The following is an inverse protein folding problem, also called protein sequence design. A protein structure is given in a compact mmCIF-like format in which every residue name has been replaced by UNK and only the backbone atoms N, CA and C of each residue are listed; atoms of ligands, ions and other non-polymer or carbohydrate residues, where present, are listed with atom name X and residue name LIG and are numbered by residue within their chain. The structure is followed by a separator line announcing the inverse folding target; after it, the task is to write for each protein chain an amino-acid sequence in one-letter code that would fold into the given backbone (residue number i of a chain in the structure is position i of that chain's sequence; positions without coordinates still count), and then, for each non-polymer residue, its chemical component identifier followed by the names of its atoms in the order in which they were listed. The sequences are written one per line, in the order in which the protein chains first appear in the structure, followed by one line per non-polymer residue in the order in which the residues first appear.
data_IF_285710083987
#
_entry.id   IF_285710083987
#
_cell.length_a   1.000
_cell.length_b   1.000
_cell.length_c   1.000
_cell.angle_alpha   90.00
_cell.angle_beta   90.00
_cell.angle_gamma   90.00
#
_symmetry.space_group_name_H-M   'P 1'
#
loop_
_entity.id
_entity.type
_entity.pdbx_description
1 polymer ?
#
# COMPACT_ATOMS: atom_id res chain seq x y z
N UNK A 1 21.85 1.31 10.98
CA UNK A 1 20.05 1.66 11.31
C UNK A 1 19.48 0.30 11.70
N UNK A 2 19.80 -0.63 10.81
CA UNK A 2 19.24 -2.04 10.92
C UNK A 2 19.98 -2.49 12.19
N UNK A 3 20.90 -2.38 12.91
CA UNK A 3 21.39 -2.80 14.09
C UNK A 3 20.18 -2.32 15.27
N UNK A 4 19.79 -1.01 15.06
CA UNK A 4 19.05 -0.35 16.20
C UNK A 4 17.42 -0.25 15.90
N UNK A 5 17.08 -0.81 14.83
CA UNK A 5 16.17 -1.01 14.90
C UNK A 5 15.16 -2.33 13.74
N UNK A 6 16.22 -3.09 13.44
CA UNK A 6 15.87 -4.20 13.12
C UNK A 6 15.23 -5.30 13.23
N UNK A 7 14.71 -4.97 14.73
CA UNK A 7 14.20 -6.37 15.68
C UNK A 7 13.04 -6.37 14.71
N UNK A 8 12.01 -5.51 14.65
CA UNK A 8 10.88 -5.25 13.97
C UNK A 8 11.20 -4.48 13.01
N UNK A 9 10.98 -5.49 11.78
CA UNK A 9 10.74 -5.05 9.82
C UNK A 9 9.68 -5.39 9.74
N UNK A 10 9.24 -5.23 8.11
CA UNK A 10 8.09 -5.51 7.49
C UNK A 10 9.16 -6.68 6.82
N UNK A 11 7.59 -7.72 6.91
CA UNK A 11 7.94 -9.51 6.19
C UNK A 11 8.48 -9.86 7.55
N UNK A 12 9.26 -11.24 7.62
CA UNK A 12 9.20 -12.24 8.59
C UNK A 12 11.12 -12.03 9.29
N UNK A 13 11.67 -10.84 8.68
CA UNK A 13 13.48 -11.19 8.71
C UNK A 13 13.21 -10.14 10.04
N UNK A 14 14.04 -11.13 10.83
CA UNK A 14 14.72 -10.18 12.42
C UNK A 14 15.95 -9.83 11.99
N UNK A 15 16.59 -8.69 12.40
CA UNK A 15 18.24 -8.70 12.05
C UNK A 15 18.75 -7.86 13.46
N UNK A 16 19.20 -8.91 14.50
CA UNK A 16 19.37 -8.51 15.44
C UNK A 16 21.55 -8.68 15.95
N UNK A 17 22.17 -7.75 16.41
CA UNK A 17 23.35 -7.82 16.89
C UNK A 17 23.85 -9.39 17.52
N UNK A 18 25.18 -9.66 16.85
CA UNK A 18 25.74 -10.79 16.20
C UNK A 18 25.70 -11.27 18.39
N UNK A 19 25.27 -12.53 18.58
CA UNK A 19 25.75 -12.82 20.07
C UNK A 19 23.99 -12.96 20.37
N UNK A 20 23.35 -12.20 19.95
CA UNK A 20 21.97 -12.09 20.19
C UNK A 20 20.88 -13.22 19.62
N UNK A 21 20.02 -14.45 20.57
CA UNK A 21 19.53 -15.23 20.23
C UNK A 21 17.95 -14.19 19.79
N UNK A 22 17.26 -14.60 18.58
CA UNK A 22 16.15 -14.14 18.65
C UNK A 22 14.85 -14.45 19.78
N UNK A 23 14.34 -12.99 20.56
CA UNK A 23 13.75 -13.58 21.40
C UNK A 23 12.01 -13.53 21.25
N UNK A 24 10.72 -13.97 22.01
CA UNK A 24 9.76 -14.02 21.78
C UNK A 24 9.57 -12.31 21.74
N UNK A 25 10.18 -11.15 22.56
CA UNK A 25 9.97 -10.21 22.87
C UNK A 25 8.64 -9.74 24.10
N UNK A 26 9.23 -8.67 24.67
CA UNK A 26 7.65 -8.09 25.68
C UNK A 26 7.04 -7.47 25.28
N UNK A 27 5.82 -7.13 25.88
CA UNK A 27 4.46 -6.02 25.58
C UNK A 27 4.65 -5.15 26.38
N UNK A 28 4.79 -4.09 26.57
CA UNK A 28 4.10 -2.87 27.17
C UNK A 28 2.55 -2.67 27.07
N UNK A 29 1.64 -2.86 28.38
CA UNK A 29 0.27 -2.37 27.54
C UNK A 29 0.47 -0.57 28.09
N UNK A 30 -0.75 -0.45 27.09
CA UNK A 30 -0.72 1.33 27.06
C UNK A 30 -1.97 1.38 27.28
N UNK A 31 -2.11 3.10 27.63
CA UNK A 31 -3.60 3.29 27.79
C UNK A 31 -3.71 3.98 26.12
N UNK A 32 -4.66 4.36 26.12
CA UNK A 32 -5.30 5.28 24.77
C UNK A 32 -4.58 6.68 24.75
N UNK A 33 -4.66 7.54 26.07
CA UNK A 33 -3.56 8.87 26.20
C UNK A 33 -2.79 8.82 25.71
N UNK A 34 -1.63 7.58 26.28
CA UNK A 34 -0.05 7.20 26.24
C UNK A 34 0.04 6.74 24.84
N UNK A 35 -1.08 6.27 23.65
CA UNK A 35 -0.68 5.88 22.68
C UNK A 35 -1.25 7.09 21.62
N UNK A 36 -1.56 8.44 22.15
CA UNK A 36 -2.00 9.96 21.42
C UNK A 36 -1.07 10.68 21.52
N UNK A 37 -0.73 10.45 22.55
CA UNK A 37 0.74 11.36 23.35
C UNK A 37 1.78 10.96 22.43
N UNK A 38 2.09 9.29 21.85
CA UNK A 38 3.06 9.49 21.27
C UNK A 38 2.98 9.32 19.54
N UNK A 39 1.38 9.24 19.05
CA UNK A 39 1.53 9.61 17.84
C UNK A 39 1.83 11.30 17.97
N UNK A 40 1.35 12.27 18.72
CA UNK A 40 1.72 13.46 18.53
C UNK A 40 3.66 13.85 18.93
N UNK A 41 4.31 13.00 19.39
CA UNK A 41 5.43 13.34 19.87
C UNK A 41 6.31 12.67 18.11
N UNK A 42 5.71 11.63 17.31
CA UNK A 42 6.34 11.87 16.34
C UNK A 42 6.54 12.71 15.67
N UNK A 43 8.28 12.76 15.00
CA UNK A 43 8.75 13.73 14.19
C UNK A 43 7.67 14.22 13.27
N UNK A 44 7.11 15.21 12.78
CA UNK A 44 6.60 16.07 12.12
C UNK A 44 8.00 16.32 11.01
N UNK A 45 7.52 16.32 9.78
CA UNK A 45 8.35 16.77 8.56
C UNK A 45 7.24 17.55 7.93
N UNK A 46 7.61 18.70 7.88
CA UNK A 46 7.07 19.65 7.11
C UNK A 46 7.41 19.57 5.49
N UNK A 47 6.04 19.22 4.95
CA UNK A 47 6.02 18.69 3.22
C UNK A 47 5.56 20.14 2.99
N UNK A 48 5.76 21.15 2.26
CA UNK A 48 5.49 22.47 1.84
C UNK A 48 5.41 22.46 0.28
N UNK A 49 5.78 21.18 -0.51
CA UNK A 49 5.82 21.24 -1.92
C UNK A 49 5.44 19.92 -2.03
N UNK A 50 4.84 19.84 -3.36
CA UNK A 50 3.85 18.40 -4.10
C UNK A 50 5.14 17.71 -4.21
N UNK A 51 6.66 17.74 -3.94
CA UNK A 51 7.95 16.87 -4.38
C UNK A 51 8.14 16.06 -2.64
N UNK A 52 8.10 16.92 -1.74
CA UNK A 52 8.49 16.79 -0.02
C UNK A 52 7.27 15.78 0.02
N UNK A 53 5.70 15.91 -0.43
CA UNK A 53 4.60 15.16 -0.28
C UNK A 53 4.66 13.93 -0.82
N UNK A 54 5.05 13.47 -1.85
CA UNK A 54 5.25 12.82 -2.82
C UNK A 54 6.26 11.80 -2.01
N UNK A 55 7.39 12.03 -1.12
CA UNK A 55 8.27 11.75 -0.83
C UNK A 55 7.94 10.95 0.42
N UNK A 56 6.86 11.65 1.30
CA UNK A 56 6.72 11.67 2.24
C UNK A 56 5.39 10.06 2.32
N UNK A 57 4.82 10.40 1.13
CA UNK A 57 4.04 9.49 0.83
C UNK A 57 4.39 7.39 0.74
N UNK A 58 5.60 7.70 0.08
CA UNK A 58 6.21 7.01 -0.69
C UNK A 58 7.47 6.35 0.53
N UNK A 59 6.86 6.45 2.00
CA UNK A 59 7.91 5.47 2.80
C UNK A 59 8.27 6.73 4.01
N UNK A 60 8.25 8.38 3.20
CA UNK A 60 8.84 9.33 4.39
C UNK A 60 8.13 9.39 5.46
N UNK A 61 6.85 9.57 5.53
CA UNK A 61 5.88 9.38 6.56
C UNK A 61 6.50 8.61 7.77
N UNK A 62 6.59 9.24 9.06
CA UNK A 62 6.19 9.39 10.56
C UNK A 62 5.59 8.14 10.72
N UNK A 63 5.38 7.18 11.28
CA UNK A 63 4.81 6.32 11.50
C UNK A 63 4.78 5.22 13.05
N UNK A 64 3.95 4.52 13.78
CA UNK A 64 3.97 4.45 15.22
C UNK A 64 3.68 2.53 14.68
N UNK A 65 4.31 1.96 15.33
CA UNK A 65 4.11 0.48 15.19
C UNK A 65 3.70 0.15 16.79
N UNK A 66 2.49 -0.26 16.87
CA UNK A 66 1.71 -1.37 17.89
C UNK A 66 1.21 -2.54 17.81
N UNK A 67 1.12 -3.08 18.57
CA UNK A 67 0.11 -4.75 19.10
C UNK A 67 -1.08 -4.03 19.54
N UNK A 68 -2.41 -4.42 18.88
CA UNK A 68 -3.76 -4.65 19.43
C UNK A 68 -4.14 -5.94 19.43
N UNK A 69 -4.44 -6.13 20.80
CA UNK A 69 -5.23 -7.13 20.83
C UNK A 69 -6.68 -7.34 21.60
N UNK A 70 -7.58 -7.52 20.44
CA UNK A 70 -9.09 -6.67 20.52
C UNK A 70 -8.97 -5.40 20.82
N UNK A 71 -9.42 -4.66 21.77
CA UNK A 71 -9.59 -3.43 21.84
C UNK A 71 -8.37 -2.78 22.39
N UNK A 72 -7.05 -3.58 22.73
CA UNK A 72 -5.93 -3.26 24.29
C UNK A 72 -5.00 -3.11 23.17
N UNK A 73 -4.53 -1.53 23.43
CA UNK A 73 -2.96 -1.38 22.80
C UNK A 73 -1.83 -2.04 23.36
N UNK A 74 -0.99 -2.09 22.65
CA UNK A 74 0.97 -2.37 23.67
C UNK A 74 1.86 -2.13 22.56
N UNK A 75 3.14 -1.53 23.56
CA UNK A 75 4.25 -1.42 22.90
C UNK A 75 4.91 -2.64 22.78
N UNK A 76 5.21 -3.08 21.46
CA UNK A 76 6.24 -4.02 21.39
C UNK A 76 7.55 -3.72 21.52
N UNK A 77 7.99 -4.43 22.60
CA UNK A 77 9.44 -4.27 23.58
C UNK A 77 10.19 -5.61 22.99
N UNK A 78 11.69 -5.56 22.58
CA UNK A 78 12.64 -6.70 22.70
C UNK A 78 12.38 -7.44 21.28
N UNK A 79 11.98 -6.82 20.17
CA UNK A 79 11.98 -7.70 18.96
C UNK A 79 10.13 -8.46 19.15
N UNK A 80 9.24 -8.06 20.09
CA UNK A 80 7.87 -8.17 20.23
C UNK A 80 7.30 -7.71 18.65
N UNK A 81 6.60 -8.68 17.93
CA UNK A 81 6.14 -8.37 16.82
C UNK A 81 4.99 -7.07 17.10
N UNK A 82 4.67 -6.22 16.10
CA UNK A 82 3.96 -5.29 15.63
C UNK A 82 2.11 -6.06 15.25
N UNK A 83 1.26 -5.46 15.33
CA UNK A 83 0.38 -5.51 14.60
C UNK A 83 -0.50 -4.85 13.94
N UNK A 84 -0.31 -3.30 13.95
CA UNK A 84 -0.84 -2.48 13.28
C UNK A 84 0.36 -1.35 12.98
N UNK A 85 0.19 -0.47 11.93
CA UNK A 85 0.81 0.91 11.86
C UNK A 85 0.00 1.59 11.55
N UNK A 86 0.08 2.71 12.26
CA UNK A 86 -0.11 4.12 12.89
C UNK A 86 0.14 5.16 12.42
N UNK A 87 -0.46 5.57 11.14
CA UNK A 87 0.32 6.94 10.30
C UNK A 87 -0.89 8.36 10.64
N UNK A 88 -0.38 9.01 11.42
CA UNK A 88 -1.04 10.05 11.68
C UNK A 88 -1.24 11.06 10.36
N UNK A 89 -2.59 11.95 10.44
CA UNK A 89 -2.36 12.55 8.84
C UNK A 89 -1.64 13.42 8.89
N UNK A 90 -0.53 14.21 7.57
CA UNK A 90 0.04 15.44 7.21
C UNK A 90 -0.72 16.42 7.70
N UNK A 91 -0.06 17.37 8.44
CA UNK A 91 -0.51 19.25 8.58
C UNK A 91 -1.32 19.76 7.36
N UNK A 92 0.11 19.41 6.41
CA UNK A 92 -0.36 19.98 5.59
C UNK A 92 -1.41 19.33 4.30
N UNK A 93 -1.73 18.04 4.50
CA UNK A 93 -3.08 17.75 3.14
C UNK A 93 -3.62 17.08 4.46
N UNK A 94 -5.13 18.14 5.24
CA UNK A 94 -6.37 17.26 5.76
C UNK A 94 -7.43 16.53 4.99
N UNK A 95 -7.67 15.15 5.60
CA UNK A 95 -8.72 14.50 4.70
C UNK A 95 -7.67 13.51 4.27
N UNK A 96 -6.84 13.75 4.54
CA UNK A 96 -5.38 12.14 3.92
C UNK A 96 -5.37 11.30 4.22
N UNK A 97 -5.72 11.26 5.72
CA UNK A 97 -6.11 10.00 6.27
C UNK A 97 -7.15 9.69 5.72
N UNK A 98 -8.34 9.99 5.99
CA UNK A 98 -9.62 9.62 5.25
C UNK A 98 -9.79 9.11 3.88
N UNK A 99 -8.90 9.69 3.50
CA UNK A 99 -8.82 9.02 1.92
C UNK A 99 -8.27 7.92 1.76
N UNK A 100 -7.03 7.43 2.70
CA UNK A 100 -6.05 6.19 2.27
C UNK A 100 -6.89 5.32 2.37
N UNK A 101 -7.90 5.33 4.25
CA UNK A 101 -9.02 4.53 3.91
C UNK A 101 -10.00 3.98 3.67
N UNK A 102 -10.79 5.21 2.81
CA UNK A 102 -12.00 5.34 1.85
C UNK A 102 -11.12 4.43 0.96
N UNK A 103 -10.09 4.72 0.31
CA UNK A 103 -9.39 4.13 -1.20
C UNK A 103 -9.45 2.71 -0.88
N UNK A 104 -8.92 2.14 -0.02
CA UNK A 104 -9.10 0.73 0.73
C UNK A 104 -9.93 0.00 0.54
N UNK A 105 -10.94 0.88 1.30
CA UNK A 105 -12.19 0.00 1.79
C UNK A 105 -13.20 0.20 -0.04
N UNK A 106 -12.88 1.25 -0.94
CA UNK A 106 -13.33 0.92 -1.96
C UNK A 106 -12.64 -0.17 -2.83
N UNK A 107 -10.82 0.04 -2.80
CA UNK A 107 -10.24 -1.55 -3.23
C UNK A 107 -10.56 -2.74 -3.19
N UNK A 108 -11.09 -2.94 -1.83
CA UNK A 108 -11.81 -4.01 -1.16
C UNK A 108 -12.89 -4.66 -2.16
N UNK A 109 -13.95 -4.34 -2.72
CA UNK A 109 -14.37 -4.41 -3.66
C UNK A 109 -14.36 -5.21 -4.96
N UNK A 110 -13.08 -5.38 -5.66
CA UNK A 110 -12.23 -5.48 -6.66
C UNK A 110 -10.94 -6.48 -6.48
N UNK A 111 -10.36 -5.80 -5.32
CA UNK A 111 -9.64 -6.93 -5.21
C UNK A 111 -8.70 -6.85 -3.63
N UNK A 112 -7.76 -7.96 -3.17
CA UNK A 112 -7.54 -8.15 -1.85
C UNK A 112 -6.64 -6.34 -1.39
N UNK A 113 -7.17 -5.91 -0.05
CA UNK A 113 -6.99 -4.59 -0.01
C UNK A 113 -6.61 -4.35 1.92
N UNK A 114 -5.44 -3.85 2.02
CA UNK A 114 -5.31 -4.08 3.60
C UNK A 114 -6.25 -3.61 4.43
N UNK A 115 -6.55 -4.34 5.55
CA UNK A 115 -7.88 -3.67 6.39
C UNK A 115 -7.62 -2.33 7.32
N UNK A 116 -7.88 -1.20 7.27
CA UNK A 116 -7.97 0.13 7.60
C UNK A 116 -8.82 1.02 8.37
N UNK A 117 -8.71 1.77 9.27
CA UNK A 117 -9.64 2.61 9.87
C UNK A 117 -8.87 3.87 10.49
N UNK A 118 -9.80 4.84 10.61
CA UNK A 118 -9.52 6.19 11.13
C UNK A 118 -9.91 6.07 12.45
N UNK A 119 -8.82 6.58 13.37
CA UNK A 119 -8.90 6.92 14.57
C UNK A 119 -9.05 8.48 14.54
N UNK A 120 -9.58 8.57 16.32
CA UNK A 120 -9.86 10.30 15.93
C UNK A 120 -10.40 10.54 17.61
N UNK A 121 -9.50 11.79 18.02
CA UNK A 121 -9.81 12.31 19.51
C UNK A 121 -9.77 13.73 19.41
N UNK A 122 -10.24 14.38 20.54
CA UNK A 122 -10.37 15.54 20.05
C UNK A 122 -8.73 16.12 20.65
N UNK A 123 -8.46 17.11 20.47
CA UNK A 123 -7.28 17.62 19.91
C UNK A 123 -5.91 16.81 19.29
N UNK A 124 -6.30 15.88 18.70
CA UNK A 124 -5.20 15.24 18.09
C UNK A 124 -5.65 15.03 16.46
N UNK A 125 -4.74 14.92 16.00
CA UNK A 125 -4.71 14.91 14.05
C UNK A 125 -5.14 13.92 13.90
N UNK A 126 -6.44 13.16 13.03
CA UNK A 126 -6.71 12.16 12.01
C UNK A 126 -5.57 11.25 12.28
N UNK A 127 -5.70 9.73 12.31
CA UNK A 127 -4.40 8.68 12.64
C UNK A 127 -5.21 7.34 11.77
N UNK A 128 -4.41 7.06 10.48
CA UNK A 128 -4.75 6.26 9.79
C UNK A 128 -4.01 5.13 10.44
N UNK A 129 -5.24 4.30 10.88
CA UNK A 129 -4.77 2.76 11.47
C UNK A 129 -5.10 1.69 10.67
N UNK A 130 -3.67 0.98 9.92
CA UNK A 130 -3.80 -0.48 9.29
C UNK A 130 -3.27 -1.28 9.95
N UNK A 131 -4.03 -2.43 9.40
CA UNK A 131 -3.59 -3.75 10.26
C UNK A 131 -2.55 -4.49 9.52
N UNK A 132 -1.11 -4.98 10.12
CA UNK A 132 -0.49 -5.50 9.11
C UNK A 132 -0.79 -6.98 8.54
N UNK A 133 -0.93 -6.93 7.31
CA UNK A 133 -1.17 -8.32 6.78
C UNK A 133 0.41 -9.32 6.64
N UNK A 134 1.13 -8.92 7.20
CA UNK A 134 2.25 -9.54 7.19
C UNK A 134 2.65 -10.00 8.82
N UNK A 135 1.12 -10.11 9.43
CA UNK A 135 1.51 -10.31 10.79
C UNK A 135 -0.29 -11.35 10.99
N UNK A 136 -0.15 -12.47 11.52
CA UNK A 136 -1.58 -12.93 12.11
C UNK A 136 -1.27 -13.37 14.08
N UNK A 137 -2.35 -13.52 13.94
CA UNK A 137 -2.53 -13.62 15.81
C UNK A 137 -3.09 -15.26 15.74
N UNK A 138 -2.62 -15.96 16.13
CA UNK A 138 -2.70 -17.54 16.21
C UNK A 138 -3.80 -17.85 17.35
N UNK A 139 -4.67 -18.70 17.64
CA UNK A 139 -5.46 -18.85 18.82
C UNK A 139 -5.22 -19.07 19.67
N UNK A 140 -3.75 -19.30 19.94
CA UNK A 140 -3.01 -18.98 21.79
C UNK A 140 -2.92 -17.66 21.85
N UNK A 141 -2.93 -16.58 20.93
CA UNK A 141 -2.33 -15.62 21.01
C UNK A 141 -1.12 -15.35 20.57
N UNK A 142 -0.46 -16.04 19.91
CA UNK A 142 1.28 -15.72 19.61
C UNK A 142 0.58 -15.01 17.90
N UNK A 143 1.79 -14.53 17.89
CA UNK A 143 1.69 -13.40 16.83
C UNK A 143 2.84 -14.49 15.84
N UNK A 144 2.34 -14.55 14.50
CA UNK A 144 2.98 -15.12 13.35
C UNK A 144 3.42 -14.11 12.63
N UNK A 145 4.78 -14.23 11.85
CA UNK A 145 5.02 -13.62 10.43
C UNK A 145 5.14 -14.16 9.41
N UNK A 146 4.58 -13.40 8.41
CA UNK A 146 4.58 -13.95 7.18
C UNK A 146 5.89 -12.61 6.50
N UNK A 147 6.70 -13.74 5.55
CA UNK A 147 7.76 -12.60 4.81
C UNK A 147 6.73 -12.39 3.59
N UNK A 148 7.48 -10.88 3.83
CA UNK A 148 7.10 -10.08 2.47
C UNK A 148 8.27 -9.16 1.92
N UNK A 149 8.34 -9.08 0.36
CA UNK A 149 9.42 -8.26 -0.28
C UNK A 149 8.61 -7.23 -1.20
N UNK A 150 8.82 -6.05 -0.84
CA UNK A 150 8.30 -5.12 -2.07
C UNK A 150 9.28 -4.99 -3.56
N UNK A 151 8.40 -4.52 -4.73
CA UNK A 151 8.78 -4.43 -5.77
C UNK A 151 10.46 -4.44 -6.04
N UNK A 152 10.57 -3.52 -5.51
CA UNK A 152 12.57 -2.45 -5.20
C UNK A 152 13.16 -4.15 -4.98
N UNK A 153 12.44 -4.83 -3.49
CA UNK A 153 13.51 -5.83 -3.55
C UNK A 153 13.66 -7.05 -3.83
N UNK A 154 12.57 -7.18 -4.55
CA UNK A 154 12.03 -8.28 -5.39
C UNK A 154 13.18 -7.74 -6.82
N UNK A 155 12.95 -6.71 -7.36
CA UNK A 155 13.62 -6.71 -8.53
C UNK A 155 15.64 -6.59 -8.54
N UNK A 156 15.51 -6.50 -6.84
CA UNK A 156 17.55 -6.00 -6.97
C UNK A 156 17.07 -4.17 -7.09
N UNK A 157 16.44 -3.56 -6.97
CA UNK A 157 16.73 -1.91 -7.07
C UNK A 157 16.67 -1.23 -5.98
N UNK A 158 17.34 -0.31 -5.78
CA UNK A 158 17.80 0.36 -4.79
C UNK A 158 16.45 1.41 -4.78
N UNK A 159 16.01 1.91 -3.12
CA UNK A 159 14.58 1.76 -2.91
C UNK A 159 14.83 3.78 -3.48
N UNK A 160 16.23 4.54 -3.96
CA UNK A 160 16.12 5.59 -3.84
C UNK A 160 15.45 5.87 -5.52
N UNK A 161 15.45 4.69 -6.26
CA UNK A 161 14.83 4.64 -7.56
C UNK A 161 14.17 3.91 -7.90
N UNK A 162 12.62 3.94 -6.74
CA UNK A 162 11.66 3.89 -6.46
C UNK A 162 10.42 4.33 -7.80
N UNK A 163 10.59 5.06 -8.33
CA UNK A 163 9.61 5.90 -9.58
C UNK A 163 10.45 5.46 -10.86
N UNK A 164 10.04 5.20 -11.99
CA UNK A 164 10.30 4.67 -13.03
C UNK A 164 10.18 6.62 -14.27
N UNK A 165 10.55 7.24 -13.23
CA UNK A 165 10.26 8.63 -14.21
C UNK A 165 11.64 9.30 -14.90
N UNK A 166 12.61 8.30 -14.48
CA UNK A 166 14.34 8.54 -15.34
C UNK A 166 14.56 7.20 -16.24
N UNK A 167 14.11 7.05 -17.36
CA UNK A 167 13.98 5.51 -17.99
C UNK A 167 15.67 4.72 -18.47
N UNK A 168 16.38 6.11 -18.35
CA UNK A 168 18.06 5.79 -18.68
C UNK A 168 19.13 5.21 -17.67
N UNK A 169 18.38 4.09 -16.84
CA UNK A 169 19.04 2.79 -16.65
C UNK A 169 18.29 1.41 -16.69
N UNK A 170 18.77 0.55 -17.11
CA UNK A 170 18.35 -0.63 -17.33
C UNK A 170 18.00 -1.44 -16.03
N UNK A 171 17.76 -0.53 -14.92
CA UNK A 171 17.40 -1.20 -13.47
C UNK A 171 15.94 0.01 -13.04
N UNK A 172 15.49 0.53 -14.12
CA UNK A 172 14.34 1.33 -13.56
C UNK A 172 13.05 0.30 -12.69
N UNK A 173 12.16 -0.13 -12.22
CA UNK A 173 11.27 -0.38 -11.96
C UNK A 173 10.29 -0.48 -12.75
N UNK A 174 9.72 -1.78 -13.18
CA UNK A 174 8.53 -2.05 -14.45
C UNK A 174 7.90 -2.87 -13.68
N UNK A 175 6.42 -2.93 -14.58
CA UNK A 175 4.94 -4.12 -14.09
C UNK A 175 5.79 -5.26 -14.69
N UNK A 176 6.50 -5.12 -15.91
CA UNK A 176 6.99 -6.06 -16.61
C UNK A 176 8.03 -6.78 -16.30
N UNK A 177 9.47 -6.28 -15.11
CA UNK A 177 9.95 -6.71 -15.00
C UNK A 177 9.15 -8.00 -14.03
N UNK A 178 8.56 -7.06 -12.97
CA UNK A 178 7.71 -7.88 -11.79
C UNK A 178 7.15 -9.23 -11.94
N UNK A 179 5.90 -8.65 -13.13
CA UNK A 179 5.88 -9.99 -13.76
C UNK A 179 6.50 -11.03 -13.90
N UNK A 180 7.38 -10.69 -14.99
CA UNK A 180 8.20 -12.26 -14.91
C UNK A 180 8.78 -12.96 -14.08
N UNK A 181 8.97 -12.10 -12.83
CA UNK A 181 9.15 -12.50 -11.31
C UNK A 181 7.90 -13.19 -10.91
N UNK A 182 6.68 -13.08 -10.57
CA UNK A 182 5.54 -13.55 -10.61
C UNK A 182 5.28 -15.04 -11.21
N UNK A 183 6.03 -14.76 -12.66
CA UNK A 183 5.56 -15.80 -13.76
C UNK A 183 6.54 -16.80 -12.93
N UNK A 184 7.32 -16.99 -13.13
CA UNK A 184 8.17 -17.78 -12.39
C UNK A 184 8.08 -18.43 -11.36
N UNK A 185 7.85 -17.61 -10.01
CA UNK A 185 8.08 -17.83 -8.82
C UNK A 185 6.51 -18.09 -7.96
N UNK A 186 5.55 -17.50 -8.36
CA UNK A 186 4.38 -17.44 -8.22
C UNK A 186 3.54 -18.93 -8.02
N UNK A 187 2.69 -19.55 -6.90
CA UNK A 187 2.20 -20.80 -6.92
C UNK A 187 1.34 -21.03 -8.59
N UNK A 188 0.44 -19.72 -8.59
CA UNK A 188 -0.83 -19.77 -9.29
C UNK A 188 -0.20 -18.32 -9.96
N UNK A 189 0.96 -18.22 -11.30
CA UNK A 189 1.28 -17.06 -12.13
C UNK A 189 0.49 -16.50 -12.46
N UNK A 190 -1.24 -17.47 -13.38
CA UNK A 190 -2.06 -16.47 -13.91
C UNK A 190 -2.88 -15.79 -13.20
N UNK A 191 -3.31 -16.28 -11.87
CA UNK A 191 -4.01 -15.47 -11.16
C UNK A 191 -3.23 -13.71 -10.22
N UNK A 192 -1.92 -14.52 -9.81
CA UNK A 192 -1.10 -12.92 -9.77
C UNK A 192 -1.00 -11.99 -10.57
N UNK A 193 -0.71 -12.82 -11.74
CA UNK A 193 -0.51 -11.50 -12.55
C UNK A 193 -1.56 -10.75 -12.88
N UNK A 194 -3.10 -11.55 -12.89
CA UNK A 194 -4.50 -11.38 -12.88
C UNK A 194 -4.36 -10.21 -11.89
N UNK A 195 -4.19 -10.59 -10.35
CA UNK A 195 -4.27 -9.57 -9.40
C UNK A 195 -3.31 -8.44 -9.73
N UNK A 196 -2.30 -8.57 -10.36
CA UNK A 196 -1.24 -7.31 -10.76
C UNK A 196 -1.86 -6.42 -11.79
N UNK A 197 -2.55 -6.71 -12.67
CA UNK A 197 -3.76 -6.03 -13.60
C UNK A 197 -4.82 -5.30 -12.46
N UNK A 198 -5.25 -5.67 -11.65
CA UNK A 198 -6.05 -5.14 -10.38
C UNK A 198 -5.78 -3.89 -10.28
N UNK A 199 -4.07 -4.43 -9.56
CA UNK A 199 -3.25 -3.27 -8.64
C UNK A 199 -3.39 -2.24 -8.99
N UNK A 200 -2.91 -2.44 -10.58
CA UNK A 200 -2.73 -1.28 -11.35
C UNK A 200 -3.61 -0.63 -11.88
N UNK A 201 -4.64 -1.17 -12.31
CA UNK A 201 -6.14 -0.71 -12.37
C UNK A 201 -7.21 -0.22 -11.48
N UNK A 202 -7.42 -0.48 -9.94
CA UNK A 202 -7.14 0.33 -9.15
C UNK A 202 -6.76 1.58 -8.64
N UNK A 203 -5.48 1.37 -8.28
CA UNK A 203 -4.34 3.07 -8.45
C UNK A 203 -4.78 4.19 -9.34
N UNK A 204 -5.00 3.77 -10.32
CA UNK A 204 -5.48 4.53 -11.74
C UNK A 204 -6.92 4.79 -11.48
N UNK A 205 -7.33 4.14 -11.17
CA UNK A 205 -8.82 4.30 -10.93
C UNK A 205 -9.54 5.49 -9.69
N UNK A 206 -8.04 5.31 -9.00
CA UNK A 206 -8.32 5.82 -7.47
C UNK A 206 -7.70 7.20 -7.50
N UNK A 207 -7.16 7.47 -8.40
CA UNK A 207 -6.60 8.37 -9.00
C UNK A 207 -4.84 8.57 -8.07
N UNK A 208 -4.57 7.01 -8.02
CA UNK A 208 -2.92 7.44 -7.00
C UNK A 208 -1.62 7.53 -7.79
N UNK A 209 -1.82 8.67 -8.05
CA UNK A 209 -0.25 8.82 -9.14
C UNK A 209 0.97 8.58 -8.32
N UNK A 210 1.05 8.24 -6.81
CA UNK A 210 2.11 8.09 -5.88
C UNK A 210 2.15 5.97 -6.03
N UNK A 211 1.59 5.09 -6.78
CA UNK A 211 2.00 4.22 -6.96
C UNK A 211 3.61 3.58 -7.64
N UNK A 212 4.59 3.62 -6.96
CA UNK A 212 5.44 3.57 -6.73
C UNK A 212 5.85 1.80 -6.62
N UNK A 213 7.21 1.58 -7.04
CA UNK A 213 7.80 -0.06 -6.52
C UNK A 213 7.46 -0.14 -5.19
N UNK A 214 7.95 0.83 -4.41
CA UNK A 214 7.85 0.05 -2.67
C UNK A 214 6.31 -0.26 -2.10
N UNK A 215 5.31 0.63 -3.13
CA UNK A 215 3.79 -0.05 -2.81
C UNK A 215 3.22 -1.67 -3.73
N UNK A 216 4.01 -2.02 -3.79
CA UNK A 216 3.99 -3.58 -4.26
C UNK A 216 4.18 -4.29 -3.75
N UNK A 217 4.01 -5.46 -3.56
CA UNK A 217 4.55 -6.65 -2.74
C UNK A 217 4.14 -8.15 -3.12
N UNK A 218 5.42 -8.94 -2.63
CA UNK A 218 4.56 -10.12 -2.65
C UNK A 218 5.08 -10.46 -1.22
N UNK A 219 4.05 -11.71 -1.06
CA UNK A 219 4.36 -12.73 0.28
C UNK A 219 5.06 -13.93 -0.49
N UNK A 220 6.42 -13.99 0.68
CA UNK A 220 7.27 -15.47 0.07
C UNK A 220 6.65 -16.68 0.99
N UNK A 221 6.16 -18.03 0.55
CA UNK A 221 5.99 -18.74 1.45
C UNK A 221 7.42 -19.44 1.93
N UNK A 222 7.26 -20.62 2.64
CA UNK A 222 8.74 -21.68 3.17
C UNK A 222 9.02 -22.61 1.66
N UNK A 223 8.05 -22.51 0.75
CA UNK A 223 8.69 -23.36 -0.48
C UNK A 223 9.19 -22.56 -1.51
N UNK A 224 9.46 -21.09 -1.10
CA UNK A 224 9.65 -20.19 -1.64
C UNK A 224 8.67 -19.46 -2.99
N UNK A 225 7.27 -19.90 -3.08
CA UNK A 225 6.21 -19.62 -3.69
C UNK A 225 6.34 -17.78 -3.37
N UNK A 226 5.62 -17.27 -4.74
CA UNK A 226 5.05 -15.88 -4.59
C UNK A 226 3.84 -15.91 -4.33
N UNK A 227 3.37 -14.80 -3.81
CA UNK A 227 2.00 -14.18 -4.03
C UNK A 227 1.79 -13.20 -3.32
N UNK A 228 1.39 -12.38 -4.32
CA UNK A 228 0.79 -10.34 -4.16
C UNK A 228 0.14 -10.61 -2.91
N UNK A 229 0.81 -9.67 -2.15
CA UNK A 229 0.54 -9.31 -0.98
C UNK A 229 -1.07 -8.12 -1.15
N UNK A 230 -1.94 -8.12 0.31
CA UNK A 230 -2.75 -7.14 -0.45
C UNK A 230 -2.54 -5.63 -0.63
N UNK A 231 -3.16 -4.89 -0.94
CA UNK A 231 -3.02 -3.48 -1.69
C UNK A 231 -2.88 -2.58 -0.49
N UNK A 232 -1.86 -1.79 -0.73
CA UNK A 232 -1.74 -1.23 0.82
C UNK A 232 -0.95 0.70 0.77
N UNK A 233 -1.06 1.60 0.87
CA UNK A 233 -0.33 3.45 0.78
C UNK A 233 -1.48 3.12 -0.11
N UNK A 234 -2.38 3.28 -0.21
CA UNK A 234 -3.16 3.42 -1.36
C UNK A 234 -4.53 4.79 -1.54
N UNK A 235 -3.47 6.37 -1.41
CA UNK A 235 -3.18 7.62 -1.65
C UNK A 235 -4.12 7.96 -3.02
N UNK A 236 -5.18 8.63 -2.98
CA UNK A 236 -5.84 9.09 -4.13
C UNK A 236 -5.10 10.55 -3.79
N UNK A 237 -4.21 10.22 -4.39
CA UNK A 237 -2.85 11.86 -4.30
C UNK A 237 -3.23 12.82 -5.57
N UNK A 238 -4.35 12.71 -6.43
CA UNK A 238 -4.58 13.29 -7.63
C UNK A 238 -5.87 14.73 -6.72
N UNK A 239 -6.28 13.94 -5.48
CA UNK A 239 -6.79 15.39 -5.06
C UNK A 239 -6.33 16.58 -4.11
N UNK A 240 -4.99 15.73 -3.61
CA UNK A 240 -4.01 16.52 -2.39
C UNK A 240 -2.83 17.22 -3.14
N UNK A 241 -2.56 16.65 -4.58
CA UNK A 241 -1.18 17.18 -4.83
C UNK A 241 -1.69 17.88 -6.55
N UNK A 242 -0.83 18.53 -7.08
CA UNK A 242 -0.71 18.51 -8.29
C UNK A 242 0.41 17.67 -9.51
N UNK A 243 0.96 16.82 -8.36
CA UNK A 243 1.50 15.25 -9.46
C UNK A 243 0.40 14.88 -10.73
N UNK A 244 0.63 14.59 -11.56
CA UNK A 244 -0.02 14.56 -12.50
C UNK A 244 0.73 12.81 -13.49
N UNK A 245 2.41 12.25 -13.47
CA UNK A 245 2.80 11.41 -13.53
C UNK A 245 2.18 10.10 -12.19
N UNK A 246 1.99 8.98 -13.32
CA UNK A 246 1.68 8.00 -12.48
C UNK A 246 3.33 7.52 -11.75
N UNK A 247 3.83 6.46 -10.95
CA UNK A 247 4.33 6.22 -10.40
C UNK A 247 5.64 5.16 -10.90
N UNK A 248 4.68 4.62 -11.76
CA UNK A 248 5.71 3.50 -13.12
C UNK A 248 4.69 3.64 -13.83
N UNK A 249 5.39 3.30 -15.26
CA UNK A 249 4.84 3.59 -17.05
C UNK A 249 3.87 2.40 -16.66
N UNK A 250 2.72 2.62 -17.57
CA UNK A 250 2.04 1.40 -18.25
C UNK A 250 1.75 1.62 -19.33
N UNK A 251 2.29 0.57 -20.12
CA UNK A 251 2.42 0.57 -21.49
C UNK A 251 3.59 1.72 -21.95
N UNK A 252 4.24 1.78 -21.40
CA UNK A 252 5.14 3.16 -21.47
C UNK A 252 4.47 4.83 -21.31
N UNK A 253 3.46 4.86 -21.20
CA UNK A 253 2.53 6.04 -20.38
C UNK A 253 2.83 6.21 -19.10
N UNK A 254 2.94 7.64 -18.29
CA UNK A 254 3.41 8.42 -17.07
C UNK A 254 2.23 9.14 -16.75
N UNK A 255 1.65 9.74 -17.91
CA UNK A 255 0.86 10.49 -17.42
C UNK A 255 -1.11 10.00 -17.42
N UNK A 256 -1.50 10.18 -15.91
CA UNK A 256 -2.81 9.45 -15.71
C UNK A 256 -3.82 9.53 -16.50
N UNK A 257 -4.17 10.58 -17.02
CA UNK A 257 -4.80 11.21 -18.10
C UNK A 257 -4.56 10.28 -19.59
N UNK A 258 -3.77 10.31 -20.02
CA UNK A 258 -2.93 9.74 -21.09
C UNK A 258 -3.07 7.86 -20.91
N UNK A 259 -3.04 7.38 -19.85
CA UNK A 259 -3.49 5.63 -19.50
C UNK A 259 -4.84 5.93 -19.52
N UNK A 260 -5.19 4.94 -20.67
CA UNK A 260 -6.15 3.89 -20.82
C UNK A 260 -6.58 2.43 -20.41
N UNK A 261 -7.78 2.20 -20.74
CA UNK A 261 -8.29 0.58 -21.01
C UNK A 261 -7.06 -0.17 -21.30
N UNK A 262 -7.03 0.67 -23.32
CA UNK A 262 -6.47 -0.54 -24.34
C UNK A 262 -4.98 -0.83 -23.21
N UNK A 263 -4.41 0.35 -22.81
CA UNK A 263 -2.94 0.66 -22.11
C UNK A 263 -2.82 -0.81 -21.42
N UNK A 264 -3.60 -0.84 -20.15
CA UNK A 264 -4.12 -1.49 -19.59
C UNK A 264 -4.08 -3.28 -19.74
N UNK A 265 -4.63 -3.09 -20.67
CA UNK A 265 -5.01 -4.39 -21.74
C UNK A 265 -3.30 -4.79 -22.36
N UNK A 266 -2.49 -4.13 -22.87
CA UNK A 266 -1.73 -4.09 -23.54
C UNK A 266 -0.18 -4.59 -22.73
N UNK A 267 0.23 -3.92 -21.61
CA UNK A 267 0.59 -3.56 -20.66
C UNK A 267 0.58 -5.51 -20.43
N UNK A 268 -0.66 -5.63 -19.80
CA UNK A 268 -0.75 -7.12 -19.54
C UNK A 268 -0.39 -8.30 -20.15
N UNK A 269 -0.61 -7.99 -21.92
CA UNK A 269 -0.04 -8.90 -22.10
C UNK A 269 1.44 -9.03 -22.71
N UNK A 270 1.97 -7.97 -22.42
CA UNK A 270 3.70 -8.08 -22.10
C UNK A 270 3.97 -8.72 -21.00
N UNK A 271 3.24 -8.85 -19.76
CA UNK A 271 2.93 -10.20 -19.07
C UNK A 271 2.61 -11.42 -18.94
N UNK A 272 2.23 -12.07 -20.32
CA UNK A 272 1.93 -12.98 -21.31
C UNK A 272 0.27 -13.21 -20.73
N UNK A 273 -0.63 -12.24 -20.03
CA UNK A 273 -1.82 -12.61 -20.07
C UNK A 273 -2.54 -11.83 -21.37
N UNK A 274 -3.48 -13.31 -21.60
CA UNK A 274 -4.43 -13.27 -23.09
C UNK A 274 -4.88 -12.02 -23.02
N UNK A 275 -5.30 -11.23 -23.61
CA UNK A 275 -6.31 -10.16 -24.37
C UNK A 275 -7.45 -10.40 -23.51
N UNK A 276 -7.85 -11.10 -24.07
CA UNK A 276 -9.78 -11.61 -23.43
C UNK A 276 -9.67 -11.42 -21.88
N UNK A 277 -8.36 -12.15 -21.20
CA UNK A 277 -8.29 -12.07 -20.15
C UNK A 277 -8.03 -10.72 -19.35
N UNK A 278 -7.11 -10.11 -19.58
CA UNK A 278 -6.51 -9.21 -19.52
C UNK A 278 -8.01 -7.72 -19.46
N UNK A 279 -8.67 -8.04 -20.70
CA UNK A 279 -9.66 -6.76 -20.97
C UNK A 279 -10.92 -7.10 -19.69
N UNK A 280 -11.31 -8.46 -19.40
CA UNK A 280 -12.14 -9.05 -18.61
C UNK A 280 -11.97 -8.68 -17.32
N UNK A 281 -10.83 -8.77 -16.69
CA UNK A 281 -9.93 -8.13 -15.44
C UNK A 281 -10.53 -7.01 -15.18
N UNK A 282 -9.76 -5.84 -15.97
CA UNK A 282 -10.01 -4.52 -16.63
C UNK A 282 -11.34 -3.81 -16.20
N UNK A 283 -12.28 -4.28 -17.30
CA UNK A 283 -13.62 -3.83 -16.76
C UNK A 283 -14.70 -4.73 -15.48
N UNK A 284 -14.11 -5.53 -15.53
CA UNK A 284 -15.08 -6.37 -14.01
C UNK A 284 -14.11 -5.20 -12.84
N UNK A 285 -12.68 -4.97 -12.55
CA UNK A 285 -12.31 -4.30 -11.68
C UNK A 285 -13.15 -2.83 -11.92
N UNK A 286 -13.06 -2.47 -13.16
CA UNK A 286 -13.80 -0.85 -12.83
C UNK A 286 -15.41 -0.95 -12.60
N UNK A 287 -15.83 -1.36 -12.87
CA UNK A 287 -16.97 -1.89 -12.29
C UNK A 287 -17.63 -2.48 -11.54
N UNK A 288 -16.65 -3.06 -10.55
CA UNK A 288 -16.43 -3.64 -8.81
C UNK A 288 -16.47 -2.66 -8.02
N UNK A 289 -15.98 -1.70 -8.85
CA UNK A 289 -15.16 0.03 -8.13
C UNK A 289 -16.66 0.78 -8.10
N UNK A 290 -17.03 0.68 -9.51
CA UNK A 290 -18.25 1.75 -10.20
C UNK A 290 -19.65 1.24 -8.98
N UNK A 291 -19.55 0.31 -8.89
CA UNK A 291 -21.53 -0.44 -8.52
C UNK A 291 -20.89 -0.98 -6.75
N UNK A 292 -19.84 -1.29 -6.16
CA UNK A 292 -19.51 -1.74 -5.18
C UNK A 292 -18.42 -0.73 -3.67
N UNK A 293 -17.81 -0.49 -4.55
CA UNK A 293 -16.70 -0.22 -3.76
C UNK A 293 -16.88 1.29 -3.72
N UNK A 294 -16.91 1.92 -4.61
CA UNK A 294 -17.50 3.55 -3.98
C UNK A 294 -18.76 3.59 -3.08
N UNK A 295 -20.02 2.99 -2.83
CA UNK A 295 -20.80 3.11 -1.90
C UNK A 295 -20.46 2.63 -0.65
N UNK A 296 -19.38 1.57 -0.64
CA UNK A 296 -18.43 0.32 0.30
C UNK A 296 -17.69 1.77 1.36
N UNK A 297 -16.99 2.60 0.29
CA UNK A 297 -16.35 3.45 0.98
C UNK A 297 -17.14 4.98 1.64
N UNK A 298 -18.50 4.91 1.17
CA UNK A 298 -18.75 6.43 1.58
C UNK A 298 -19.56 5.87 2.73
N UNK A 299 -19.82 4.61 2.39
CA UNK A 299 -20.69 4.15 3.90
C UNK A 299 -20.02 4.48 5.11
N UNK A 300 -18.90 3.64 5.21
CA UNK A 300 -17.84 3.32 5.98
C UNK A 300 -17.43 4.87 6.60
N UNK A 301 -16.69 5.98 5.48
CA UNK A 301 -16.26 7.03 5.79
C UNK A 301 -17.36 8.19 5.48
N UNK A 302 -18.68 8.39 5.94
CA UNK A 302 -19.43 9.66 5.25
C UNK A 302 -18.47 10.86 4.82
N UNK A 303 -17.68 11.11 5.94
CA UNK A 303 -17.19 12.24 5.52
C UNK A 303 -15.95 12.67 4.77
N UNK A 304 -16.15 11.68 3.90
CA UNK A 304 -15.21 11.55 2.95
C UNK A 304 -15.59 13.18 1.64
N UNK A 305 -14.08 13.81 1.48
CA UNK A 305 -14.55 15.09 0.86
C UNK A 305 -15.27 14.65 -0.72
N UNK A 306 -15.87 15.50 -1.10
CA UNK A 306 -16.38 15.20 -2.46
C UNK A 306 -15.92 15.26 -3.61
N UNK A 307 -14.66 16.34 -3.40
CA UNK A 307 -13.76 16.22 -4.77
C UNK A 307 -12.82 14.76 -5.03
N UNK A 308 -12.27 14.12 -3.95
CA UNK A 308 -11.79 12.66 -3.78
C UNK A 308 -12.86 11.81 -4.46
N UNK A 309 -13.91 11.67 -4.05
CA UNK A 309 -14.87 11.02 -4.83
C UNK A 309 -15.04 11.27 -6.23
N UNK A 310 -15.32 12.22 -6.30
CA UNK A 310 -15.83 12.97 -7.94
C UNK A 310 -14.57 12.57 -8.60
N UNK A 311 -13.61 12.64 -8.59
CA UNK A 311 -12.11 12.29 -9.07
C UNK A 311 -11.73 11.23 -9.21
N UNK A 312 -12.14 10.12 -8.39
CA UNK A 312 -12.18 8.33 -8.78
C UNK A 312 -13.48 8.24 -9.20
N UNK A 313 -14.69 8.67 -9.28
CA UNK A 313 -15.96 8.31 -10.47
C UNK A 313 -15.33 8.70 -11.78
N UNK A 314 -15.02 10.12 -11.94
CA UNK A 314 -13.95 9.87 -12.95
C UNK A 314 -13.15 9.72 -13.82
N UNK A 315 -12.40 9.06 -13.06
CA UNK A 315 -11.23 7.91 -13.49
C UNK A 315 -11.57 6.78 -13.84
N UNK A 316 -12.82 5.99 -12.95
CA UNK A 316 -13.20 5.41 -13.58
C UNK A 316 -14.22 5.24 -14.97
N UNK A 317 -14.61 6.51 -14.91
CA UNK A 317 -15.27 6.33 -16.48
C UNK A 317 -14.61 6.77 -17.44
N UNK A 318 -13.48 7.44 -17.13
CA UNK A 318 -12.50 7.82 -18.40
C UNK A 318 -11.98 6.29 -18.84
N UNK A 319 -11.86 5.56 -17.62
CA UNK A 319 -10.96 3.99 -18.30
C UNK A 319 -11.55 2.85 -18.89
N UNK A 320 -13.61 3.59 -18.37
CA UNK A 320 -14.60 2.44 -19.01
C UNK A 320 -14.61 2.75 -20.33
N UNK A 321 -14.67 4.04 -20.55
CA UNK A 321 -14.88 4.52 -22.20
C UNK A 321 -13.40 4.71 -23.45
N UNK A 322 -12.23 4.17 -23.10
CA UNK A 322 -11.03 4.36 -23.35
C UNK A 322 -10.95 2.75 -23.42
#
# INVERSE_FOLDING_TARGET
MLERIGWECAGAISVLPQGHTPQSGSYQALTDEEVWKRIDELPARPYDSDAAVRMSLGGGQSKLLLARYGERWRLPLDGAPSTHILKPEPIYHPGLALAEAWALRVAAAATSAAEAKVMVAEGHLPTLMVTRFDRAIDLDGSIRRTHQEDMCQVLGIPPEIKYAEHPENDRHPSYARFAAVLERGAFEPRVELVRLLEHVTVNLALGNTDAHAKNTSVFRDRSGGLRLTPMYDLAPTLAFINQRHFGMSVAGKFMITEITRDHLVREARVWGVPKRLARAAVDRTLDALRTTGVRAGDDAYPAIRGDVRAIALEQIERLARA
#
